data_IF_303795506919
#
_entry.id   IF_303795506919
#
_cell.length_a   1.000
_cell.length_b   1.000
_cell.length_c   1.000
_cell.angle_alpha   90.00
_cell.angle_beta   90.00
_cell.angle_gamma   90.00
#
_symmetry.space_group_name_H-M   'P 1'
#
loop_
_entity.id
_entity.type
_entity.pdbx_description
1 polymer ?
#
# COMPACT_ATOMS: atom_id res chain seq x y z
N UNK A 1 6.30 -83.17 26.76
CA UNK A 1 7.91 -82.20 27.03
C UNK A 1 6.70 -80.94 27.34
N UNK A 2 6.82 -80.77 28.97
CA UNK A 2 7.97 -80.02 29.57
C UNK A 2 7.02 -78.39 29.27
N UNK A 3 6.73 -77.79 30.25
CA UNK A 3 7.10 -77.52 31.66
C UNK A 3 7.65 -76.05 31.54
N UNK A 4 7.08 -74.67 31.98
CA UNK A 4 7.37 -73.84 33.51
C UNK A 4 6.15 -73.30 33.07
N UNK A 5 4.86 -72.58 34.13
CA UNK A 5 4.87 -72.70 36.08
C UNK A 5 5.92 -71.59 36.19
N UNK A 6 5.50 -70.78 37.24
CA UNK A 6 4.14 -70.52 38.08
C UNK A 6 4.56 -69.24 38.76
N UNK A 7 3.41 -68.80 38.53
CA UNK A 7 3.05 -67.12 39.68
C UNK A 7 3.86 -66.84 41.14
N UNK A 8 4.01 -65.98 41.04
CA UNK A 8 4.06 -65.26 42.68
C UNK A 8 3.73 -63.61 42.49
N UNK A 9 3.26 -63.02 43.15
CA UNK A 9 1.87 -62.95 44.41
C UNK A 9 1.58 -61.63 45.09
N UNK A 10 0.77 -60.71 44.92
CA UNK A 10 -0.15 -60.52 46.03
C UNK A 10 0.56 -59.00 46.35
N UNK A 11 -0.04 -57.59 46.06
CA UNK A 11 -0.67 -57.21 47.21
C UNK A 11 -0.56 -55.66 47.01
N UNK A 12 -1.64 -54.26 47.00
CA UNK A 12 -2.55 -54.09 47.68
C UNK A 12 -2.98 -52.51 47.26
N UNK A 13 -4.19 -52.63 47.31
CA UNK A 13 -4.77 -51.01 46.70
C UNK A 13 -4.39 -49.83 47.60
N UNK A 14 -4.83 -48.96 46.72
CA UNK A 14 -4.98 -47.95 48.15
C UNK A 14 -4.48 -46.44 48.34
N UNK A 15 -4.06 -45.38 47.43
CA UNK A 15 -5.38 -44.56 47.64
C UNK A 15 -5.41 -43.24 48.61
N UNK A 16 -5.29 -42.07 47.61
CA UNK A 16 -4.97 -40.63 48.74
C UNK A 16 -5.00 -39.83 47.93
N UNK A 17 -5.55 -38.43 48.05
CA UNK A 17 -5.34 -36.96 47.28
C UNK A 17 -5.07 -35.89 47.81
N UNK A 18 -4.42 -35.10 47.45
CA UNK A 18 -4.57 -33.50 47.23
C UNK A 18 -4.08 -32.96 48.99
N UNK A 19 -3.34 -31.99 49.12
CA UNK A 19 -3.35 -30.86 49.53
C UNK A 19 -2.30 -29.97 49.73
N UNK A 20 -2.27 -28.69 49.39
CA UNK A 20 -1.72 -27.51 50.00
C UNK A 20 -0.40 -27.43 50.52
N UNK A 21 0.08 -25.95 50.18
CA UNK A 21 0.54 -25.13 51.28
C UNK A 21 2.38 -24.66 51.42
N UNK A 22 2.32 -23.45 51.25
CA UNK A 22 3.24 -23.02 51.95
C UNK A 22 4.80 -22.97 51.44
N UNK A 23 5.22 -21.61 51.18
CA UNK A 23 5.67 -20.69 51.64
C UNK A 23 7.54 -20.78 52.03
N UNK A 24 8.47 -20.03 51.16
CA UNK A 24 9.60 -19.35 51.91
C UNK A 24 11.16 -19.75 51.97
N UNK A 25 11.70 -19.11 52.15
CA UNK A 25 12.69 -19.24 52.75
C UNK A 25 14.41 -19.53 51.70
N UNK A 26 14.69 -18.58 51.13
CA UNK A 26 15.83 -18.69 50.32
C UNK A 26 17.19 -18.88 51.38
N UNK A 27 18.19 -19.87 51.05
CA UNK A 27 19.51 -20.06 52.02
C UNK A 27 20.47 -18.89 51.76
N UNK A 28 21.11 -18.75 52.52
CA UNK A 28 22.06 -17.57 53.24
C UNK A 28 23.76 -18.30 52.34
N UNK A 29 24.39 -17.26 52.10
CA UNK A 29 26.08 -16.87 51.62
C UNK A 29 26.81 -17.69 50.78
N UNK A 30 27.38 -17.64 50.19
CA UNK A 30 28.85 -17.19 49.79
C UNK A 30 28.92 -16.37 49.19
N UNK A 31 30.58 -15.31 49.49
CA UNK A 31 31.38 -14.26 49.03
C UNK A 31 32.37 -15.35 47.95
N UNK A 32 32.95 -14.97 46.93
CA UNK A 32 33.65 -14.76 46.13
C UNK A 32 33.31 -13.23 44.99
N UNK A 33 34.78 -12.90 45.51
CA UNK A 33 35.06 -11.55 44.41
C UNK A 33 35.92 -11.80 43.62
N UNK A 34 35.16 -11.13 42.15
CA UNK A 34 35.79 -11.23 40.98
C UNK A 34 35.64 -10.13 40.20
N UNK A 35 36.70 -9.09 39.69
CA UNK A 35 37.10 -8.59 38.93
C UNK A 35 36.21 -8.15 37.71
N UNK A 36 35.55 -7.24 37.76
CA UNK A 36 35.15 -6.30 36.76
C UNK A 36 35.67 -5.85 35.34
N UNK A 37 35.69 -6.53 34.14
CA UNK A 37 36.22 -6.42 32.92
C UNK A 37 35.17 -5.87 32.31
N UNK A 38 36.10 -4.53 32.18
CA UNK A 38 35.20 -3.45 30.67
C UNK A 38 34.76 -3.83 29.23
N UNK A 39 33.37 -3.44 28.96
CA UNK A 39 33.28 -4.76 27.75
C UNK A 39 34.42 -3.59 26.56
N UNK A 40 34.39 -4.50 25.36
CA UNK A 40 35.59 -3.66 24.51
C UNK A 40 34.93 -2.81 23.72
N UNK A 41 35.64 -1.10 23.37
CA UNK A 41 35.12 0.13 22.52
C UNK A 41 34.36 -0.48 21.14
N UNK A 42 33.62 0.59 21.01
CA UNK A 42 32.71 0.58 19.51
C UNK A 42 33.97 1.04 18.80
N UNK A 43 34.14 0.75 17.74
CA UNK A 43 34.86 1.28 16.20
C UNK A 43 34.48 2.56 16.38
N UNK A 44 35.05 4.02 15.75
CA UNK A 44 34.83 5.28 14.76
C UNK A 44 33.59 5.37 14.07
N UNK A 45 33.19 5.69 13.84
CA UNK A 45 31.95 6.14 12.80
C UNK A 45 33.40 6.87 11.69
N UNK A 46 32.90 6.77 10.34
CA UNK A 46 33.71 7.20 9.30
C UNK A 46 33.31 9.08 9.28
N UNK A 47 34.41 9.35 9.25
CA UNK A 47 34.33 11.14 9.17
C UNK A 47 33.38 11.46 7.70
N UNK A 48 32.32 11.97 8.71
CA UNK A 48 31.49 12.98 7.24
C UNK A 48 32.21 14.08 6.63
N UNK A 49 32.80 13.95 5.86
CA UNK A 49 33.39 15.02 4.98
C UNK A 49 32.20 16.22 5.19
N UNK A 50 32.32 17.53 5.77
CA UNK A 50 31.39 18.53 5.64
C UNK A 50 32.04 19.40 4.49
N UNK A 51 30.74 19.97 3.16
CA UNK A 51 31.61 21.11 2.55
C UNK A 51 31.19 22.29 3.03
N UNK A 52 32.58 22.93 3.02
CA UNK A 52 33.29 24.05 3.87
C UNK A 52 32.06 25.45 3.29
N UNK A 53 31.49 26.01 3.74
CA UNK A 53 30.74 27.46 3.81
C UNK A 53 31.48 28.26 2.46
N UNK A 54 30.94 28.65 1.63
CA UNK A 54 31.38 29.95 1.22
C UNK A 54 33.03 30.36 0.13
N UNK A 55 32.60 30.67 -0.72
CA UNK A 55 32.78 32.07 -1.31
C UNK A 55 31.29 32.47 -2.31
N UNK A 56 31.07 33.62 -1.76
CA UNK A 56 29.75 34.45 -2.77
C UNK A 56 30.81 35.55 -3.63
N UNK A 57 30.48 35.23 -4.89
CA UNK A 57 30.96 36.01 -5.71
C UNK A 57 29.64 37.02 -5.98
N UNK A 58 30.20 38.04 -5.51
CA UNK A 58 29.56 39.44 -6.16
C UNK A 58 29.54 39.68 -8.04
N UNK A 59 28.58 39.15 -8.12
CA UNK A 59 28.31 40.23 -9.57
C UNK A 59 28.48 41.70 -9.20
N UNK A 60 28.74 42.88 -9.53
CA UNK A 60 28.46 43.97 -10.17
C UNK A 60 27.24 44.35 -10.92
N UNK A 61 26.05 44.90 -10.22
CA UNK A 61 25.49 45.93 -10.73
C UNK A 61 25.87 46.84 -11.54
N UNK A 62 24.92 46.89 -12.80
CA UNK A 62 24.79 48.47 -13.15
C UNK A 62 23.91 48.50 -14.34
N UNK A 63 22.98 49.29 -14.94
CA UNK A 63 22.59 49.11 -15.96
C UNK A 63 20.78 48.86 -16.13
N UNK A 64 20.49 50.34 -15.60
CA UNK A 64 18.40 50.49 -16.31
C UNK A 64 19.20 51.18 -17.34
N UNK A 65 18.48 50.48 -18.76
CA UNK A 65 17.76 51.54 -19.53
C UNK A 65 17.03 51.01 -20.06
N UNK A 66 15.89 52.13 -20.09
CA UNK A 66 14.44 52.65 -21.01
C UNK A 66 14.71 52.05 -22.34
N UNK A 67 14.34 51.36 -22.57
CA UNK A 67 13.83 51.59 -24.13
C UNK A 67 12.24 51.54 -24.54
N UNK A 68 11.90 52.70 -24.85
CA UNK A 68 10.62 52.58 -25.71
C UNK A 68 10.55 52.33 -26.61
N UNK A 69 9.73 51.73 -27.25
CA UNK A 69 9.36 51.11 -28.37
C UNK A 69 8.60 50.24 -28.96
N UNK A 70 7.48 51.10 -29.35
CA UNK A 70 6.26 50.59 -29.98
C UNK A 70 5.80 48.88 -30.13
N UNK A 71 4.25 49.05 -30.20
CA UNK A 71 3.60 47.65 -30.01
C UNK A 71 3.27 47.50 -31.67
N UNK A 72 3.32 46.06 -32.44
CA UNK A 72 3.24 45.62 -33.35
C UNK A 72 1.58 45.39 -32.71
N UNK A 73 0.88 45.78 -33.65
CA UNK A 73 -1.15 44.81 -34.27
C UNK A 73 -0.60 44.15 -34.75
N UNK A 74 -1.20 42.90 -34.21
CA UNK A 74 -2.49 41.85 -35.24
C UNK A 74 -2.00 40.73 -36.04
N UNK A 75 -0.97 39.44 -35.43
CA UNK A 75 -0.81 38.08 -36.03
C UNK A 75 -1.73 37.10 -35.38
N UNK A 76 -3.08 36.60 -36.71
CA UNK A 76 -3.70 35.87 -35.71
C UNK A 76 -2.70 34.22 -35.81
N UNK A 77 -2.38 34.25 -34.08
CA UNK A 77 -1.84 32.39 -34.23
C UNK A 77 -2.79 32.05 -34.24
N UNK A 78 -2.42 30.83 -35.66
CA UNK A 78 -3.54 29.47 -35.90
C UNK A 78 -4.00 28.84 -34.76
N UNK A 79 -4.86 29.04 -34.04
CA UNK A 79 -5.45 27.58 -33.43
C UNK A 79 -5.08 26.56 -33.53
N UNK A 80 -4.47 25.86 -33.38
CA UNK A 80 -4.00 24.44 -33.80
C UNK A 80 -5.32 23.36 -33.43
N UNK A 81 -5.53 22.21 -34.23
CA UNK A 81 -7.00 21.41 -34.29
C UNK A 81 -6.95 21.24 -32.56
N UNK A 82 -8.31 21.77 -32.26
CA UNK A 82 -8.60 21.06 -30.74
C UNK A 82 -8.94 19.55 -30.93
N UNK A 83 -8.38 18.70 -30.47
CA UNK A 83 -8.76 17.26 -30.51
C UNK A 83 -9.91 16.90 -29.80
N UNK A 84 -11.05 17.03 -30.19
CA UNK A 84 -12.15 16.63 -29.71
C UNK A 84 -12.61 15.43 -29.45
N UNK A 85 -12.11 15.29 -27.79
CA UNK A 85 -12.08 13.98 -26.92
C UNK A 85 -13.86 14.00 -26.91
N UNK A 86 -14.29 12.74 -27.71
CA UNK A 86 -15.42 12.46 -27.57
C UNK A 86 -15.94 12.00 -26.38
N UNK A 87 -16.76 12.86 -25.70
CA UNK A 87 -17.50 12.89 -24.10
C UNK A 87 -18.38 11.28 -24.62
N UNK A 88 -18.40 10.21 -23.66
CA UNK A 88 -18.97 9.02 -23.48
C UNK A 88 -19.86 9.19 -22.58
N UNK A 89 -21.64 9.01 -23.23
CA UNK A 89 -22.56 9.06 -22.20
C UNK A 89 -21.76 8.65 -20.20
N UNK A 90 -21.86 9.17 -19.69
CA UNK A 90 -21.57 8.83 -18.13
C UNK A 90 -22.80 8.06 -17.31
N UNK A 91 -22.78 6.92 -18.14
CA UNK A 91 -23.78 6.46 -16.78
C UNK A 91 -23.69 4.27 -17.30
N UNK A 92 -23.23 3.92 -16.28
CA UNK A 92 -23.22 2.54 -16.95
C UNK A 92 -21.81 1.66 -17.26
N UNK A 93 -20.36 2.17 -17.74
CA UNK A 93 -19.30 1.55 -17.84
C UNK A 93 -18.50 2.20 -16.97
N UNK A 94 -18.39 1.95 -15.74
CA UNK A 94 -17.25 2.31 -14.59
C UNK A 94 -16.60 0.71 -15.21
N UNK A 95 -15.17 1.22 -15.49
CA UNK A 95 -14.52 -0.05 -16.08
C UNK A 95 -14.48 -0.86 -14.83
N UNK A 96 -15.12 -2.15 -14.96
CA UNK A 96 -14.72 -3.12 -13.52
C UNK A 96 -13.51 -3.53 -13.25
N UNK A 97 -12.31 -3.05 -14.56
CA UNK A 97 -11.34 -3.10 -13.96
C UNK A 97 -10.40 -1.86 -13.88
N UNK A 98 -10.08 -2.00 -12.53
CA UNK A 98 -9.23 -0.56 -12.37
C UNK A 98 -7.83 -0.55 -11.83
N UNK A 99 -6.78 -0.84 -13.27
CA UNK A 99 -5.90 -0.98 -13.24
C UNK A 99 -4.51 0.25 -12.36
N UNK A 100 -3.49 0.08 -12.10
CA UNK A 100 -2.94 1.46 -11.79
C UNK A 100 -1.36 0.77 -10.92
N UNK A 101 -0.49 1.64 -10.47
CA UNK A 101 0.55 1.36 -9.47
C UNK A 101 0.33 1.87 -8.29
N UNK A 102 1.66 0.87 -7.77
CA UNK A 102 1.69 1.44 -5.64
C UNK A 102 2.24 2.67 -6.19
N UNK A 103 1.88 3.72 -6.45
CA UNK A 103 1.85 5.20 -6.18
C UNK A 103 2.35 6.00 -8.00
N UNK A 104 2.71 7.45 -8.17
CA UNK A 104 2.78 7.81 -8.95
C UNK A 104 4.06 8.79 -9.39
N UNK A 105 4.33 9.16 -7.91
CA UNK A 105 4.93 10.30 -8.33
C UNK A 105 7.10 10.13 -8.45
N UNK A 106 6.84 9.84 -9.73
CA UNK A 106 8.28 9.31 -9.92
C UNK A 106 8.93 9.70 -11.04
N UNK A 107 10.10 11.23 -10.78
CA UNK A 107 11.07 11.49 -11.64
C UNK A 107 11.31 10.71 -13.10
N UNK A 108 12.01 9.56 -12.08
CA UNK A 108 12.77 8.11 -12.96
C UNK A 108 11.64 8.24 -14.90
N UNK A 109 10.60 8.13 -14.60
CA UNK A 109 9.70 7.82 -15.69
C UNK A 109 9.66 8.80 -16.52
N UNK A 110 10.51 9.51 -16.56
CA UNK A 110 10.64 10.65 -17.77
C UNK A 110 11.87 9.83 -18.25
N UNK A 111 12.18 10.54 -19.81
CA UNK A 111 11.39 10.25 -20.34
C UNK A 111 10.98 8.46 -20.65
N UNK A 112 8.95 8.34 -20.73
CA UNK A 112 8.81 6.93 -20.93
C UNK A 112 7.04 7.40 -20.76
N UNK A 113 6.86 7.19 -19.39
CA UNK A 113 5.46 7.80 -19.04
C UNK A 113 5.18 9.05 -19.00
N UNK A 114 5.78 9.61 -18.63
CA UNK A 114 5.58 11.35 -18.33
C UNK A 114 6.78 11.96 -19.29
N UNK A 115 5.89 12.54 -19.85
CA UNK A 115 6.94 14.26 -20.96
C UNK A 115 8.21 14.01 -20.51
N UNK A 116 9.34 14.34 -20.92
CA UNK A 116 10.30 14.58 -20.42
C UNK A 116 10.73 16.06 -19.65
N UNK A 117 9.63 17.18 -20.11
CA UNK A 117 10.06 18.94 -19.35
C UNK A 117 8.15 19.15 -18.31
N UNK A 118 7.74 17.73 -17.87
CA UNK A 118 6.65 17.66 -17.65
C UNK A 118 6.95 17.99 -15.58
N UNK A 119 6.23 18.75 -15.05
CA UNK A 119 6.66 19.00 -13.72
C UNK A 119 6.05 18.37 -12.70
N UNK A 120 6.49 18.39 -11.54
CA UNK A 120 6.60 16.96 -10.38
C UNK A 120 5.07 17.21 -10.03
N UNK A 121 4.73 18.34 -10.18
CA UNK A 121 2.93 19.10 -9.70
C UNK A 121 2.16 18.78 -10.73
N UNK A 122 1.97 18.55 -11.78
CA UNK A 122 1.50 17.74 -13.00
C UNK A 122 1.89 16.12 -13.03
N UNK A 123 2.37 15.83 -11.76
CA UNK A 123 2.58 13.86 -12.12
C UNK A 123 0.87 13.36 -12.10
N UNK A 124 0.42 13.61 -11.01
CA UNK A 124 -0.87 13.11 -10.56
C UNK A 124 -1.74 13.00 -11.47
N UNK A 125 -2.34 14.60 -12.07
CA UNK A 125 -3.04 14.54 -13.11
C UNK A 125 -2.65 14.14 -14.66
N UNK A 126 -0.99 14.00 -15.20
CA UNK A 126 -1.41 13.65 -16.18
C UNK A 126 -1.35 12.13 -15.80
N UNK A 127 -0.68 11.37 -14.71
CA UNK A 127 -1.22 9.78 -14.68
C UNK A 127 -2.72 9.48 -14.71
N UNK A 128 -3.59 10.37 -13.97
CA UNK A 128 -4.80 10.19 -13.60
C UNK A 128 -5.31 10.32 -15.20
N UNK A 129 -5.21 10.83 -16.02
CA UNK A 129 -5.43 11.01 -17.11
C UNK A 129 -5.48 10.08 -18.12
N UNK A 130 -4.85 8.87 -17.74
CA UNK A 130 -4.26 7.70 -18.23
C UNK A 130 -4.48 6.11 -18.01
N UNK A 131 -4.41 6.43 -16.56
CA UNK A 131 -5.06 4.95 -15.42
C UNK A 131 -6.18 5.63 -14.47
N UNK A 132 -6.98 4.61 -14.28
CA UNK A 132 -8.05 4.78 -13.47
C UNK A 132 -7.92 4.76 -12.08
N UNK A 133 -6.77 4.02 -11.74
CA UNK A 133 -6.38 3.87 -9.84
C UNK A 133 -5.03 3.99 -9.92
N UNK A 134 -5.21 4.38 -8.55
CA UNK A 134 -3.58 4.42 -8.14
C UNK A 134 -3.44 3.93 -6.40
N UNK A 135 -2.40 3.06 -5.98
CA UNK A 135 -2.33 2.42 -5.06
C UNK A 135 -1.28 3.51 -4.22
N UNK A 136 -1.63 4.40 -2.80
CA UNK A 136 -1.10 5.62 -2.15
C UNK A 136 -0.65 5.05 -1.04
N UNK A 137 0.54 5.21 -0.86
CA UNK A 137 1.74 4.42 0.30
C UNK A 137 2.44 5.56 1.22
N UNK A 138 1.58 6.84 0.48
CA UNK A 138 2.51 7.61 1.32
C UNK A 138 2.36 7.91 2.83
N UNK A 139 1.54 7.52 3.17
CA UNK A 139 0.56 6.90 4.65
C UNK A 139 1.63 6.16 5.65
N UNK A 140 2.62 4.99 5.40
CA UNK A 140 3.51 5.04 5.94
C UNK A 140 4.24 5.52 6.12
N UNK A 141 5.20 6.38 5.81
CA UNK A 141 5.89 7.14 6.37
C UNK A 141 5.54 8.91 7.26
N UNK A 142 4.23 8.86 6.53
CA UNK A 142 3.75 10.17 7.05
C UNK A 142 2.25 9.80 6.89
N UNK A 143 1.50 10.61 7.74
CA UNK A 143 -0.23 10.26 7.58
C UNK A 143 -0.06 11.92 6.82
N UNK A 144 -0.82 12.08 6.08
CA UNK A 144 -1.33 13.00 5.27
C UNK A 144 -2.09 13.83 5.88
N UNK A 145 -2.17 15.28 5.30
CA UNK A 145 -3.27 16.23 6.32
C UNK A 145 -4.49 16.09 5.41
N UNK A 146 -5.49 16.49 5.63
CA UNK A 146 -6.85 16.37 5.11
C UNK A 146 -6.66 17.40 4.06
N UNK A 147 -6.11 18.45 3.94
CA UNK A 147 -5.97 19.43 2.78
C UNK A 147 -5.22 18.66 1.80
N UNK A 148 -4.07 18.00 1.92
CA UNK A 148 -3.36 17.35 0.90
C UNK A 148 -4.44 16.02 0.23
N UNK A 149 -5.05 15.45 1.16
CA UNK A 149 -6.12 14.56 0.52
C UNK A 149 -7.25 15.39 -0.55
N UNK A 150 -8.03 16.64 -0.55
CA UNK A 150 -8.49 17.22 -0.51
C UNK A 150 -8.02 17.55 -1.98
N UNK A 151 -6.78 18.73 -2.22
CA UNK A 151 -6.02 18.22 -3.43
C UNK A 151 -5.42 17.42 -4.07
N UNK A 152 -5.07 16.12 -3.57
CA UNK A 152 -5.49 15.38 -4.68
C UNK A 152 -6.85 14.67 -5.31
N UNK A 153 -8.01 14.70 -4.69
CA UNK A 153 -9.19 14.55 -5.10
C UNK A 153 -9.49 15.67 -6.31
N UNK A 154 -9.32 16.62 -5.90
CA UNK A 154 -9.27 17.80 -6.88
C UNK A 154 -8.51 18.06 -8.16
N UNK A 155 -7.22 16.69 -8.46
CA UNK A 155 -6.67 16.51 -9.47
C UNK A 155 -6.71 15.32 -10.32
N UNK A 156 -7.90 14.65 -9.56
CA UNK A 156 -7.99 13.58 -10.49
C UNK A 156 -9.64 13.41 -11.04
N UNK A 157 -9.75 12.76 -12.48
CA UNK A 157 -11.03 12.67 -12.85
C UNK A 157 -12.28 12.32 -11.97
N UNK A 158 -13.46 12.52 -12.77
CA UNK A 158 -14.69 11.68 -12.33
C UNK A 158 -14.19 10.24 -12.75
N UNK A 159 -14.54 9.21 -11.21
CA UNK A 159 -14.83 7.88 -11.82
C UNK A 159 -12.99 7.13 -11.54
N UNK A 160 -11.84 8.05 -11.39
CA UNK A 160 -10.60 7.92 -10.73
C UNK A 160 -10.59 7.37 -9.34
N UNK A 161 -9.69 6.38 -8.65
CA UNK A 161 -9.91 5.93 -7.24
C UNK A 161 -8.68 5.43 -6.85
N UNK A 162 -8.04 6.08 -5.48
CA UNK A 162 -7.40 5.87 -4.33
C UNK A 162 -7.41 4.42 -3.86
N UNK A 163 -6.77 4.08 -3.68
CA UNK A 163 -6.28 2.66 -2.55
C UNK A 163 -5.58 3.37 -1.94
N UNK A 164 -5.83 3.52 -0.66
CA UNK A 164 -5.12 4.52 -0.04
C UNK A 164 -4.39 2.79 1.54
N UNK A 165 -2.91 3.34 1.10
CA UNK A 165 -2.66 1.83 2.46
C UNK A 165 -2.83 3.08 3.75
N UNK A 166 -3.25 2.00 4.79
CA UNK A 166 -3.21 2.88 6.01
C UNK A 166 -1.76 2.89 7.02
N UNK A 167 -1.40 3.51 7.11
CA UNK A 167 -0.42 3.01 8.44
C UNK A 167 0.05 2.36 9.38
N UNK A 168 1.16 1.68 9.02
CA UNK A 168 1.51 0.88 10.30
C UNK A 168 0.64 0.19 11.60
N UNK A 169 -0.05 -0.35 12.54
CA UNK A 169 -0.79 -0.35 13.83
C UNK A 169 -2.09 0.49 13.41
N UNK A 170 -3.08 0.38 12.33
CA UNK A 170 -3.79 1.04 11.96
C UNK A 170 -4.87 1.35 13.12
N UNK A 171 -5.15 -0.08 13.94
CA UNK A 171 -6.18 0.39 15.23
C UNK A 171 -5.48 1.16 16.23
N UNK A 172 -4.20 1.79 16.34
CA UNK A 172 -4.39 2.61 17.29
C UNK A 172 -5.13 4.35 16.85
N UNK A 173 -4.95 4.15 15.86
CA UNK A 173 -4.90 5.37 15.02
C UNK A 173 -6.32 5.33 13.66
N UNK A 174 -6.86 4.29 13.75
CA UNK A 174 -8.42 4.12 12.78
C UNK A 174 -8.90 5.26 12.60
N UNK A 175 -9.46 5.90 13.44
CA UNK A 175 -10.37 7.38 13.49
C UNK A 175 -9.82 8.44 12.65
N UNK A 176 -8.46 8.86 13.60
CA UNK A 176 -7.72 9.97 13.04
C UNK A 176 -7.29 9.76 11.46
N UNK A 177 -6.93 8.78 10.81
CA UNK A 177 -6.69 8.68 9.98
C UNK A 177 -7.83 8.47 8.64
N UNK A 178 -9.20 7.75 9.52
CA UNK A 178 -10.26 7.72 8.64
C UNK A 178 -10.85 9.47 8.37
N UNK A 179 -11.00 9.52 9.34
CA UNK A 179 -11.25 11.18 9.29
C UNK A 179 -10.63 12.31 7.91
N UNK A 180 -9.22 11.84 8.23
CA UNK A 180 -8.41 12.48 6.82
C UNK A 180 -8.50 12.17 5.37
N UNK A 181 -8.58 10.56 5.39
CA UNK A 181 -9.00 9.74 4.29
C UNK A 181 -10.22 10.54 3.59
N UNK A 182 -11.16 10.31 4.42
CA UNK A 182 -12.27 11.04 4.07
C UNK A 182 -12.49 12.20 3.10
N UNK A 183 -11.22 12.74 3.01
CA UNK A 183 -11.45 14.14 2.41
C UNK A 183 -10.56 13.51 0.86
N UNK A 184 -10.54 12.46 0.35
CA UNK A 184 -10.46 12.25 -0.65
C UNK A 184 -12.07 12.14 -1.52
N UNK A 185 -13.06 12.11 -0.37
CA UNK A 185 -14.16 12.19 -1.14
C UNK A 185 -14.76 10.86 -2.00
N UNK A 186 -15.53 11.40 -3.12
CA UNK A 186 -15.85 10.13 -4.03
C UNK A 186 -14.50 9.26 -5.04
N UNK A 187 -13.06 9.81 -4.29
CA UNK A 187 -12.37 9.30 -4.87
C UNK A 187 -11.91 8.20 -4.35
N UNK A 188 -12.22 8.06 -3.21
CA UNK A 188 -11.64 6.99 -2.09
C UNK A 188 -12.54 5.84 -2.71
N UNK A 189 -11.26 5.05 -2.82
CA UNK A 189 -11.94 3.42 -3.35
C UNK A 189 -11.88 2.30 -2.45
N UNK A 190 -11.04 2.61 -1.88
CA UNK A 190 -10.98 1.27 -0.45
C UNK A 190 -9.32 1.94 0.50
N UNK A 191 -9.62 0.97 1.52
CA UNK A 191 -8.21 1.16 2.07
C UNK A 191 -7.43 -0.41 2.47
N UNK A 192 -6.05 -0.34 2.32
CA UNK A 192 -5.36 -1.53 2.43
C UNK A 192 -4.81 -1.52 3.68
N UNK A 193 -5.14 -2.46 4.50
CA UNK A 193 -3.89 -2.18 5.92
C UNK A 193 -3.26 -3.75 5.88
N UNK A 194 -1.90 -3.96 6.24
CA UNK A 194 -1.56 -4.87 6.33
C UNK A 194 -0.93 -5.54 7.49
N UNK A 195 -1.31 -6.45 7.37
CA UNK A 195 -1.22 -7.53 9.15
C UNK A 195 -0.73 -8.82 8.80
N UNK A 196 0.73 -8.66 9.83
CA UNK A 196 1.63 -9.89 9.18
C UNK A 196 1.51 -10.90 10.52
N UNK A 197 0.73 -10.39 11.62
CA UNK A 197 0.52 -11.51 12.47
C UNK A 197 -0.22 -12.85 12.43
N UNK A 198 -0.02 -13.74 13.07
CA UNK A 198 -0.95 -15.30 12.73
C UNK A 198 -2.41 -14.80 13.25
N UNK A 199 -3.60 -15.90 12.61
CA UNK A 199 -4.76 -15.27 12.86
C UNK A 199 -4.66 -15.11 14.32
N UNK A 200 -5.67 -13.25 14.81
CA UNK A 200 -6.06 -13.31 15.29
C UNK A 200 -7.65 -12.67 15.57
N UNK A 201 -8.57 -13.74 15.68
CA UNK A 201 -10.09 -13.10 15.07
C UNK A 201 -10.89 -11.75 16.26
N UNK A 202 -10.17 -11.70 17.46
CA UNK A 202 -10.15 -10.88 18.23
C UNK A 202 -9.73 -9.48 17.97
N UNK A 203 -8.14 -9.22 17.15
CA UNK A 203 -7.96 -8.20 16.66
C UNK A 203 -8.67 -8.12 15.30
N UNK A 204 -9.46 -9.33 14.29
CA UNK A 204 -10.56 -8.53 13.05
C UNK A 204 -11.45 -8.17 13.82
N UNK A 205 -12.36 -8.57 14.89
CA UNK A 205 -13.14 -8.22 15.62
C UNK A 205 -13.49 -6.88 15.56
N UNK A 206 -12.27 -6.16 16.60
CA UNK A 206 -11.87 -5.29 16.88
C UNK A 206 -11.79 -4.48 15.67
N UNK A 207 -11.51 -4.65 14.77
CA UNK A 207 -10.95 -3.66 13.38
C UNK A 207 -12.55 -3.32 12.74
N UNK A 208 -13.41 -4.46 12.57
CA UNK A 208 -14.76 -5.01 12.08
C UNK A 208 -15.61 -3.76 12.70
N UNK A 209 -15.92 -3.76 14.20
CA UNK A 209 -15.88 -3.24 15.19
C UNK A 209 -15.77 -1.75 14.83
N UNK A 210 -14.52 -1.37 14.93
CA UNK A 210 -14.43 0.46 15.22
C UNK A 210 -14.20 1.04 13.65
N UNK A 211 -14.26 0.01 12.37
CA UNK A 211 -13.72 0.98 11.26
C UNK A 211 -15.16 1.55 11.31
N UNK A 212 -14.98 2.60 10.53
CA UNK A 212 -16.34 3.28 9.53
C UNK A 212 -16.99 2.52 8.41
N UNK A 213 -18.12 1.98 8.53
CA UNK A 213 -18.90 1.22 7.42
C UNK A 213 -18.91 1.87 6.23
N UNK A 214 -18.78 3.16 5.78
CA UNK A 214 -18.58 3.71 4.56
C UNK A 214 -17.33 3.30 3.83
N UNK A 215 -16.01 2.94 4.64
CA UNK A 215 -15.15 2.91 4.02
C UNK A 215 -15.02 1.37 3.70
N UNK A 216 -14.70 1.20 2.54
CA UNK A 216 -14.12 -0.54 2.30
C UNK A 216 -12.51 -0.74 1.99
N UNK A 217 -12.61 -1.94 2.55
CA UNK A 217 -10.84 -2.50 3.45
C UNK A 217 -10.58 -3.35 2.50
N UNK A 218 -8.98 -3.72 2.43
CA UNK A 218 -8.45 -4.90 1.56
C UNK A 218 -7.34 -4.95 2.93
N UNK A 219 -7.71 -6.03 3.50
CA UNK A 219 -7.06 -6.44 4.16
C UNK A 219 -5.53 -7.89 3.79
N UNK A 220 -4.63 -6.95 3.62
CA UNK A 220 -3.44 -7.87 3.13
C UNK A 220 -2.49 -8.65 4.53
N UNK A 221 -2.98 -9.89 4.70
CA UNK A 221 -2.98 -10.99 5.91
C UNK A 221 -2.06 -11.64 5.27
N UNK A 222 -0.43 -11.43 5.95
CA UNK A 222 0.41 -12.30 5.27
C UNK A 222 0.91 -13.63 5.90
N UNK A 223 0.15 -13.96 7.26
CA UNK A 223 0.13 -15.09 7.40
C UNK A 223 -0.73 -16.36 6.92
N UNK A 224 -0.78 -17.52 6.79
CA UNK A 224 -1.66 -18.51 6.05
C UNK A 224 -2.55 -18.98 6.69
N UNK A 225 -2.42 -18.65 8.00
CA UNK A 225 -3.42 -18.92 9.48
C UNK A 225 -4.68 -18.34 9.02
N UNK A 226 -4.91 -17.01 8.83
CA UNK A 226 -5.94 -16.64 7.68
C UNK A 226 -6.58 -16.93 6.72
N UNK A 227 -6.29 -18.27 6.19
CA UNK A 227 -6.81 -18.89 5.13
C UNK A 227 -8.64 -19.10 5.22
N UNK A 228 -9.42 -19.13 4.66
CA UNK A 228 -10.74 -19.26 4.50
C UNK A 228 -11.64 -18.17 5.56
N UNK A 229 -10.87 -16.53 5.60
CA UNK A 229 -11.25 -15.61 6.43
C UNK A 229 -12.57 -15.08 5.31
N UNK A 230 -12.08 -15.06 4.00
CA UNK A 230 -12.87 -14.23 3.16
C UNK A 230 -14.38 -13.82 3.24
N UNK A 231 -15.38 -15.52 3.70
CA UNK A 231 -16.49 -15.53 4.03
C UNK A 231 -17.08 -14.32 5.14
N UNK A 232 -16.54 -14.37 5.94
CA UNK A 232 -16.25 -13.40 7.35
C UNK A 232 -16.02 -11.93 6.77
N UNK A 233 -14.95 -11.26 5.81
CA UNK A 233 -14.38 -10.08 5.28
C UNK A 233 -15.76 -9.41 4.39
N UNK A 234 -16.20 -10.32 3.97
CA UNK A 234 -17.43 -10.48 3.08
C UNK A 234 -18.53 -9.55 3.49
N UNK A 235 -18.78 -10.16 4.72
CA UNK A 235 -20.06 -9.40 5.68
C UNK A 235 -19.58 -7.71 6.01
N UNK A 236 -18.79 -7.43 5.40
CA UNK A 236 -18.60 -5.98 5.40
C UNK A 236 -18.60 -5.28 4.33
N UNK A 237 -18.60 -5.95 3.23
CA UNK A 237 -17.80 -5.41 1.86
C UNK A 237 -16.20 -4.93 1.81
N UNK A 238 -15.21 -6.06 2.63
CA UNK A 238 -14.31 -5.89 2.53
C UNK A 238 -13.49 -7.36 1.90
N UNK A 239 -12.37 -7.25 1.64
CA UNK A 239 -11.66 -8.62 0.85
C UNK A 239 -10.50 -8.39 1.35
N UNK A 240 -9.83 -9.65 0.98
CA UNK A 240 -8.39 -10.22 1.51
C UNK A 240 -7.53 -9.39 0.19
N UNK A 241 -6.76 -9.14 0.51
CA UNK A 241 -5.28 -9.00 -0.55
C UNK A 241 -4.73 -10.17 -1.62
N UNK A 242 -5.04 -10.54 -3.05
CA UNK A 242 -4.93 -11.32 -3.55
C UNK A 242 -6.11 -12.44 -3.15
N UNK A 243 -7.03 -12.10 -3.03
CA UNK A 243 -8.08 -13.43 -3.21
C UNK A 243 -9.22 -12.85 -4.07
N UNK A 244 -9.36 -13.76 -5.43
CA UNK A 244 -9.48 -13.76 -6.59
C UNK A 244 -11.03 -14.78 -6.11
N UNK A 245 -11.62 -15.25 -5.47
CA UNK A 245 -12.70 -15.66 -4.95
C UNK A 245 -14.24 -14.85 -5.70
N UNK A 246 -13.74 -13.87 -4.54
CA UNK A 246 -14.89 -12.43 -5.66
C UNK A 246 -15.69 -12.84 -3.79
N UNK A 247 -15.98 -12.98 -3.06
CA UNK A 247 -16.74 -12.89 -1.94
C UNK A 247 -17.67 -12.04 -1.63
N UNK A 248 -16.84 -10.63 -1.61
CA UNK A 248 -17.37 -9.46 -1.43
C UNK A 248 -17.94 -8.59 -2.90
N UNK A 249 -17.92 -9.28 -3.91
CA UNK A 249 -18.28 -8.56 -5.71
C UNK A 249 -17.40 -8.45 -5.97
N UNK A 250 -15.90 -8.32 -4.89
CA UNK A 250 -14.83 -7.34 -5.66
C UNK A 250 -13.45 -7.93 -4.81
N UNK A 251 -12.40 -7.38 -5.69
CA UNK A 251 -10.87 -8.08 -5.29
C UNK A 251 -9.96 -7.14 -5.48
N UNK A 252 -8.74 -6.85 -4.60
CA UNK A 252 -7.98 -6.06 -4.53
C UNK A 252 -6.29 -7.00 -5.26
N UNK A 253 -5.81 -6.97 -5.71
CA UNK A 253 -4.44 -8.09 -6.54
C UNK A 253 -3.34 -6.80 -6.23
N UNK A 254 -2.10 -7.23 -6.35
CA UNK A 254 -1.20 -6.90 -6.25
C UNK A 254 0.06 -7.32 -7.05
N UNK A 255 0.40 -7.28 -7.80
CA UNK A 255 1.47 -7.63 -9.20
C UNK A 255 3.33 -7.34 -8.78
N UNK A 256 3.89 -8.51 -8.12
CA UNK A 256 5.04 -7.57 -7.42
C UNK A 256 6.54 -7.76 -7.96
N UNK A 257 6.28 -7.99 -9.27
CA UNK A 257 7.32 -8.54 -10.29
C UNK A 257 7.75 -6.96 -10.88
N UNK A 258 9.06 -7.02 -11.00
CA UNK A 258 9.50 -5.67 -11.57
C UNK A 258 9.37 -5.35 -12.80
N UNK A 259 9.80 -6.53 -13.80
CA UNK A 259 9.28 -6.14 -15.07
C UNK A 259 8.63 -7.40 -16.01
N UNK A 260 7.93 -6.41 -17.29
CA UNK A 260 6.94 -7.27 -17.13
C UNK A 260 6.93 -7.86 -18.78
N UNK A 261 7.35 -9.08 -18.56
CA UNK A 261 7.08 -9.56 -19.76
C UNK A 261 5.75 -9.75 -20.55
N UNK A 262 5.87 -9.78 -22.20
CA UNK A 262 4.68 -9.72 -23.21
C UNK A 262 3.80 -10.99 -22.56
N UNK A 263 4.46 -12.15 -22.91
CA UNK A 263 3.29 -13.41 -22.13
C UNK A 263 3.03 -13.25 -20.29
N UNK A 264 3.77 -12.15 -19.83
CA UNK A 264 3.50 -12.26 -18.19
C UNK A 264 2.08 -11.11 -18.18
N UNK A 265 2.08 -10.04 -19.11
CA UNK A 265 1.21 -9.08 -19.76
C UNK A 265 0.04 -10.12 -19.50
N UNK A 266 0.03 -10.48 -21.08
CA UNK A 266 -1.16 -11.43 -21.60
C UNK A 266 -1.98 -12.41 -20.35
N UNK A 267 -0.97 -12.97 -19.53
CA UNK A 267 -1.83 -13.87 -18.54
C UNK A 267 -2.59 -13.03 -17.66
N UNK A 268 -1.92 -12.05 -17.46
CA UNK A 268 -2.60 -11.05 -16.52
C UNK A 268 -3.92 -10.41 -16.92
N UNK A 269 -4.06 -10.51 -18.39
CA UNK A 269 -5.54 -9.98 -19.12
C UNK A 269 -6.45 -11.09 -19.15
N UNK A 270 -5.49 -11.93 -19.36
CA UNK A 270 -6.70 -13.39 -19.49
C UNK A 270 -7.30 -13.37 -18.08
N UNK A 271 -6.58 -13.55 -16.85
CA UNK A 271 -7.02 -13.59 -15.79
C UNK A 271 -8.03 -12.14 -15.43
N UNK A 272 -7.41 -11.01 -14.98
CA UNK A 272 -8.42 -10.05 -15.38
C UNK A 272 -9.64 -9.88 -15.81
N UNK A 273 -10.00 -10.46 -17.24
CA UNK A 273 -10.91 -10.69 -18.23
C UNK A 273 -11.37 -11.54 -17.44
N UNK A 274 -11.54 -12.62 -16.27
CA UNK A 274 -12.03 -13.66 -16.44
C UNK A 274 -12.61 -13.16 -15.23
N UNK A 275 -11.89 -12.33 -14.22
CA UNK A 275 -12.46 -11.74 -12.97
C UNK A 275 -13.63 -10.97 -13.36
N UNK A 276 -13.35 -9.93 -14.50
CA UNK A 276 -14.30 -9.10 -14.78
C UNK A 276 -15.35 -9.46 -15.38
N UNK A 277 -15.46 -10.89 -16.41
CA UNK A 277 -16.78 -11.61 -16.61
C UNK A 277 -17.27 -12.54 -15.87
N UNK A 278 -16.69 -12.68 -14.66
CA UNK A 278 -17.62 -13.13 -13.58
C UNK A 278 -18.11 -11.78 -12.71
N UNK A 279 -18.03 -10.26 -12.76
CA UNK A 279 -18.84 -9.48 -12.50
C UNK A 279 -18.27 -8.64 -11.33
N UNK A 280 -16.30 -9.04 -11.10
CA UNK A 280 -16.46 -8.47 -10.32
C UNK A 280 -15.39 -7.34 -10.21
N UNK A 281 -15.52 -5.99 -9.47
CA UNK A 281 -14.80 -4.90 -9.73
C UNK A 281 -13.53 -5.36 -9.14
N UNK A 282 -12.49 -5.01 -9.70
CA UNK A 282 -10.80 -5.73 -9.74
C UNK A 282 -10.13 -4.16 -9.64
N UNK A 283 -9.33 -4.07 -8.17
CA UNK A 283 -8.16 -3.41 -8.25
C UNK A 283 -7.14 -4.11 -8.37
N UNK A 284 -6.29 -3.80 -9.77
CA UNK A 284 -5.13 -4.43 -10.24
C UNK A 284 -4.07 -3.34 -9.41
N UNK A 285 -2.64 -3.14 -8.59
CA UNK A 285 -2.15 -2.82 -8.83
C UNK A 285 -0.39 -3.12 -9.05
N UNK A 286 0.22 -2.97 -9.96
CA UNK A 286 1.33 -2.80 -10.21
C UNK A 286 2.51 -2.35 -9.57
N UNK A 287 3.56 -3.05 -9.00
CA UNK A 287 4.67 -2.51 -7.93
C UNK A 287 5.28 -1.72 -8.94
N UNK A 288 5.76 -0.69 -7.95
CA UNK A 288 6.81 0.24 -8.92
C UNK A 288 7.54 -0.34 -8.86
N UNK A 289 8.51 0.08 -10.42
CA UNK A 289 9.94 0.02 -9.95
C UNK A 289 10.49 1.39 -10.59
N UNK A 290 11.97 1.47 -10.87
CA UNK A 290 12.88 2.47 -11.08
C UNK A 290 12.23 3.31 -12.32
N UNK A 291 12.08 2.58 -13.42
CA UNK A 291 11.78 2.56 -14.61
C UNK A 291 9.97 2.42 -15.07
N UNK A 292 9.45 3.24 -16.15
CA UNK A 292 7.96 3.09 -16.60
C UNK A 292 7.73 1.80 -16.18
N UNK A 293 8.13 0.77 -16.52
CA UNK A 293 7.52 -0.76 -16.82
C UNK A 293 6.41 -0.84 -16.11
N UNK A 294 5.92 -0.56 -14.88
CA UNK A 294 4.76 -0.47 -14.05
C UNK A 294 3.58 0.02 -14.58
N UNK A 295 3.63 1.31 -14.51
CA UNK A 295 2.23 2.39 -15.41
C UNK A 295 2.18 2.16 -16.64
N UNK A 296 3.24 1.87 -17.96
CA UNK A 296 3.02 1.12 -19.25
C UNK A 296 2.53 -0.63 -18.93
N UNK A 297 2.89 -1.43 -18.58
CA UNK A 297 1.93 -2.31 -18.12
C UNK A 297 0.93 -2.82 -17.59
N UNK A 298 0.52 -1.59 -16.86
CA UNK A 298 -1.31 -1.09 -16.54
C UNK A 298 -1.81 -0.67 -17.77
N UNK A 299 -1.21 0.29 -18.36
CA UNK A 299 -1.62 0.46 -19.21
C UNK A 299 -2.17 -0.61 -20.77
N UNK A 300 -1.20 -1.07 -20.49
CA UNK A 300 -1.05 -2.58 -22.11
C UNK A 300 -2.79 -3.59 -21.11
N UNK A 301 -2.56 -3.94 -19.97
CA UNK A 301 -3.62 -4.72 -19.58
C UNK A 301 -5.10 -3.56 -19.33
N UNK A 302 -5.41 -2.52 -19.67
CA UNK A 302 -6.60 -1.85 -19.74
C UNK A 302 -6.96 -2.37 -21.31
N UNK A 303 -6.01 -1.39 -22.17
CA UNK A 303 -6.08 -1.36 -23.36
C UNK A 303 -6.03 -2.99 -24.05
N UNK A 304 -6.19 -4.26 -23.44
CA UNK A 304 -6.52 -5.42 -23.58
C UNK A 304 -7.75 -5.69 -22.67
N UNK A 305 -8.18 -5.34 -21.53
CA UNK A 305 -9.45 -5.89 -21.01
C UNK A 305 -10.34 -4.64 -21.44
N UNK A 306 -10.70 -3.69 -22.24
CA UNK A 306 -11.68 -2.94 -22.90
C UNK A 306 -12.08 -3.74 -23.56
N UNK A 307 -13.89 -3.37 -23.75
CA UNK A 307 -14.97 -4.00 -24.08
C UNK A 307 -14.80 -3.89 -25.89
#
# INVERSE_FOLDING_TARGET
MGLRGRRTGRLARGGARAGAGGGGGFRDRRRRSLRRRAPPGRPPAPHRDRPRRRRRHRLPGLGSQRVRGGLPRGGRVGVGPRLRVRRLPAAEAVSRLLAGTSGWSYPSWRPGFYPADLAPDGFLAFYAARLPAVELNATKYRLPSEEQFRRWADQVPEGFRFAVKAPDRIERRLEAFEERVRALGAALGCVRVVHEAPRDDGWLELLLGSADPGIRYALDLRDPSWDGVEPHLATRDWVRVGDESGAAGWCYLRRRELTWAADTISAIVDADAALVRRGLEVYDFFRHGDEPDAPLAALAVLAAGGP
#
